data_IF_075190484262
#
_entry.id   IF_075190484262
#
_cell.length_a   1.000
_cell.length_b   1.000
_cell.length_c   1.000
_cell.angle_alpha   90.00
_cell.angle_beta   90.00
_cell.angle_gamma   90.00
#
_symmetry.space_group_name_H-M   'P 1'
#
loop_
_entity.id
_entity.type
_entity.pdbx_description
1 polymer ?
#
# COMPACT_ATOMS: atom_id res chain seq x y z
N UNK A 1 -4.77 6.43 21.98
CA UNK A 1 -3.01 7.44 21.48
C UNK A 1 -2.24 6.66 22.29
N UNK A 2 -1.63 5.63 20.82
CA UNK A 2 -1.04 4.34 21.23
C UNK A 2 0.56 5.09 21.02
N UNK A 3 1.34 4.94 22.71
CA UNK A 3 2.72 5.55 22.39
C UNK A 3 3.00 4.14 22.16
N UNK A 4 4.05 4.04 20.80
CA UNK A 4 5.17 3.52 20.73
C UNK A 4 6.51 3.29 21.51
N UNK A 5 6.53 2.07 22.44
CA UNK A 5 7.85 2.23 23.57
C UNK A 5 8.94 1.75 22.66
N UNK A 6 9.74 2.86 22.68
CA UNK A 6 11.06 2.96 21.70
C UNK A 6 11.98 1.82 22.43
N UNK A 7 11.69 1.05 22.70
CA UNK A 7 12.93 0.63 23.39
C UNK A 7 13.17 -1.19 21.94
N UNK A 8 13.80 -0.42 21.02
CA UNK A 8 14.34 -1.43 19.63
C UNK A 8 13.56 -1.57 18.62
N UNK A 9 13.66 -0.65 17.83
CA UNK A 9 13.46 -0.83 16.57
C UNK A 9 14.17 -1.04 15.64
N UNK A 10 14.43 -2.01 14.96
CA UNK A 10 15.84 -2.26 14.04
C UNK A 10 15.56 -1.87 12.61
N UNK A 11 16.26 -0.73 11.93
CA UNK A 11 15.69 -0.51 10.71
C UNK A 11 15.66 -1.63 9.60
N UNK A 12 15.18 -2.34 9.45
CA UNK A 12 14.75 -3.71 8.44
C UNK A 12 14.83 -3.26 6.80
N UNK A 13 14.41 -1.66 6.51
CA UNK A 13 14.15 -1.30 5.34
C UNK A 13 15.01 -0.03 5.49
N UNK A 14 15.80 0.24 4.96
CA UNK A 14 16.27 1.93 4.82
C UNK A 14 15.36 2.45 3.85
N UNK A 15 15.16 4.17 4.20
CA UNK A 15 14.45 4.28 3.49
C UNK A 15 14.84 5.02 2.50
N UNK A 16 15.80 5.37 1.98
CA UNK A 16 15.88 5.31 0.51
C UNK A 16 16.24 4.26 -0.38
N UNK A 17 16.53 2.59 0.12
CA UNK A 17 15.49 1.95 -0.29
C UNK A 17 14.37 1.50 -0.66
N UNK A 18 13.83 1.89 -0.15
CA UNK A 18 12.67 1.49 -0.31
C UNK A 18 11.97 2.57 -1.23
N UNK A 19 12.13 3.76 -1.45
CA UNK A 19 12.14 4.97 -2.19
C UNK A 19 12.20 4.76 -3.53
N UNK A 20 14.03 3.98 -3.34
CA UNK A 20 14.28 3.37 -4.91
C UNK A 20 13.36 2.42 -5.46
N UNK A 21 13.27 1.39 -4.65
CA UNK A 21 12.37 0.49 -5.03
C UNK A 21 10.80 1.26 -5.43
N UNK A 22 10.14 1.99 -5.14
CA UNK A 22 9.09 2.66 -5.35
C UNK A 22 9.46 3.19 -6.69
N UNK A 23 10.57 4.05 -6.94
CA UNK A 23 10.66 4.25 -8.40
C UNK A 23 10.51 3.52 -9.23
N UNK A 24 11.56 2.09 -8.86
CA UNK A 24 11.33 1.39 -10.05
C UNK A 24 10.00 0.70 -10.23
N UNK A 25 8.97 0.15 -9.37
CA UNK A 25 8.12 -0.29 -9.70
C UNK A 25 7.05 0.67 -10.57
N UNK A 26 7.44 2.16 -9.46
CA UNK A 26 6.66 3.48 -10.33
C UNK A 26 6.84 2.87 -12.09
N UNK A 27 8.14 2.84 -12.33
CA UNK A 27 8.47 3.02 -14.13
C UNK A 27 7.88 1.80 -14.71
N UNK A 28 7.96 0.75 -13.88
CA UNK A 28 7.62 -0.51 -14.52
C UNK A 28 5.90 -0.59 -14.44
N UNK A 29 5.32 -0.22 -13.92
CA UNK A 29 3.54 -0.08 -14.15
C UNK A 29 3.55 1.28 -15.48
N UNK A 30 4.26 2.18 -15.07
CA UNK A 30 4.01 2.91 -16.57
C UNK A 30 4.00 2.32 -17.31
N UNK A 31 5.56 1.62 -17.73
CA UNK A 31 5.55 1.08 -18.88
C UNK A 31 4.81 -0.07 -19.22
N UNK A 32 4.36 -0.88 -18.62
CA UNK A 32 3.19 -1.92 -18.85
C UNK A 32 1.71 -1.55 -18.90
N UNK A 33 1.39 -0.26 -18.33
CA UNK A 33 0.18 0.49 -18.45
C UNK A 33 0.14 1.42 -19.74
N UNK A 34 0.72 1.98 -20.30
CA UNK A 34 1.55 3.14 -21.23
C UNK A 34 0.55 2.51 -22.50
N UNK A 35 -0.51 3.55 -22.63
CA UNK A 35 -1.29 3.35 -23.67
C UNK A 35 -2.52 2.18 -23.90
N UNK A 36 -2.50 1.85 -22.47
CA UNK A 36 -3.47 0.65 -22.07
C UNK A 36 -4.80 0.77 -21.27
N UNK A 37 -5.90 0.34 -20.72
CA UNK A 37 -6.63 0.81 -20.20
C UNK A 37 -6.64 1.80 -19.14
N UNK A 38 -7.31 2.10 -18.67
CA UNK A 38 -7.32 3.13 -16.91
C UNK A 38 -6.82 2.20 -15.89
N UNK A 39 -6.12 2.74 -15.41
CA UNK A 39 -4.90 1.56 -14.31
C UNK A 39 -5.71 2.64 -12.66
N UNK A 40 -6.33 1.82 -11.90
CA UNK A 40 -7.08 2.03 -10.66
C UNK A 40 -6.28 1.05 -9.55
N UNK A 41 -5.47 2.00 -8.67
CA UNK A 41 -4.62 1.68 -7.23
C UNK A 41 -5.98 1.19 -6.34
N UNK A 42 -5.72 -0.30 -5.93
CA UNK A 42 -6.24 0.20 -4.42
C UNK A 42 -5.73 -0.92 -3.48
N UNK A 43 -5.91 0.21 -2.62
CA UNK A 43 -5.62 -0.08 -1.65
C UNK A 43 -6.01 -0.61 0.14
N UNK A 44 -5.68 -1.54 0.80
CA UNK A 44 -6.05 -2.39 1.67
C UNK A 44 -6.16 -1.48 3.04
N UNK A 45 -7.02 -1.03 3.75
CA UNK A 45 -6.54 -0.43 4.62
C UNK A 45 -6.58 -1.29 6.33
N UNK A 46 -5.66 -1.26 7.05
CA UNK A 46 -4.96 0.54 7.33
C UNK A 46 -3.42 0.26 6.58
N UNK A 47 -2.84 -0.29 7.10
CA UNK A 47 -1.60 -0.67 6.52
C UNK A 47 -0.76 -0.63 5.30
N UNK A 48 -1.35 -0.25 4.43
CA UNK A 48 -1.17 -0.17 2.21
C UNK A 48 -0.98 1.52 2.31
N UNK A 49 -1.53 2.21 3.23
CA UNK A 49 -1.51 3.83 2.67
C UNK A 49 -0.68 4.19 2.43
N UNK A 50 0.33 4.35 3.41
CA UNK A 50 1.47 4.99 2.84
C UNK A 50 2.60 4.69 1.58
N UNK A 51 2.26 3.09 1.39
CA UNK A 51 3.06 2.75 0.61
C UNK A 51 2.40 3.59 -0.66
N UNK A 52 1.28 2.90 -0.93
CA UNK A 52 0.30 2.96 -1.76
C UNK A 52 0.22 4.80 -2.22
N UNK A 53 0.11 5.65 -1.44
CA UNK A 53 0.70 7.37 -1.65
C UNK A 53 1.74 7.61 -2.26
N UNK A 54 3.01 6.70 -2.23
CA UNK A 54 4.37 6.73 -2.54
C UNK A 54 4.21 6.63 -3.60
N UNK A 55 4.14 5.16 -3.74
CA UNK A 55 3.48 4.33 -5.49
C UNK A 55 3.11 5.15 -6.26
N UNK A 56 1.84 5.65 -6.01
CA UNK A 56 0.61 6.56 -6.77
C UNK A 56 1.76 7.27 -7.51
N UNK A 57 2.60 8.24 -6.63
CA UNK A 57 3.82 9.84 -7.27
C UNK A 57 4.50 8.98 -8.31
N UNK A 58 5.10 7.92 -7.78
CA UNK A 58 6.16 7.47 -8.96
C UNK A 58 5.84 6.50 -10.27
N UNK A 59 4.33 6.18 -10.59
CA UNK A 59 3.76 5.92 -11.39
C UNK A 59 3.06 7.83 -12.68
N UNK A 60 3.85 7.36 -13.61
CA UNK A 60 3.44 8.93 -14.94
C UNK A 60 2.46 8.42 -15.98
N UNK A 61 1.35 8.26 -15.23
CA UNK A 61 -0.02 7.86 -15.59
C UNK A 61 -1.17 8.55 -15.21
N UNK A 62 -2.14 9.03 -15.90
CA UNK A 62 -3.28 9.25 -15.19
C UNK A 62 -3.53 7.61 -14.51
N UNK A 63 -4.54 8.09 -13.22
CA UNK A 63 -5.02 7.17 -12.56
C UNK A 63 -5.78 7.25 -11.41
N UNK A 64 -6.94 6.55 -11.01
CA UNK A 64 -7.18 6.10 -9.65
C UNK A 64 -6.94 5.43 -8.65
N UNK A 65 -7.60 6.10 -7.33
CA UNK A 65 -7.41 5.75 -6.33
C UNK A 65 -8.48 4.89 -5.54
N UNK A 66 -8.18 4.00 -5.21
CA UNK A 66 -9.71 3.19 -4.57
C UNK A 66 -8.86 2.55 -3.11
N UNK A 67 -9.98 1.92 -2.11
CA UNK A 67 -9.43 1.45 -0.75
C UNK A 67 -10.66 0.86 -0.66
N UNK A 68 -10.49 -0.52 0.24
CA UNK A 68 -10.73 -1.35 0.61
C UNK A 68 -11.02 -1.55 2.21
N UNK A 69 -11.67 -1.39 3.02
CA UNK A 69 -11.65 -1.75 4.61
C UNK A 69 -11.95 -3.02 4.81
N UNK A 70 -11.13 -4.09 5.48
CA UNK A 70 -11.11 -5.46 5.89
C UNK A 70 -11.68 -5.01 7.45
N UNK A 71 -12.79 -5.52 7.82
CA UNK A 71 -13.04 -5.53 9.50
C UNK A 71 -12.23 -6.82 10.32
N UNK A 72 -11.28 -7.25 9.58
CA UNK A 72 -10.38 -8.87 10.34
C UNK A 72 -9.29 -7.95 11.19
N UNK A 73 -9.34 -6.71 11.55
CA UNK A 73 -8.14 -5.81 12.66
C UNK A 73 -8.33 -5.78 13.81
N UNK A 74 -9.33 -6.51 14.51
CA UNK A 74 -9.76 -6.76 15.77
C UNK A 74 -9.70 -8.30 16.23
N UNK A 75 -9.14 -7.95 17.58
CA UNK A 75 -9.44 -9.08 18.73
C UNK A 75 -9.60 -10.74 18.66
N UNK A 76 -9.47 -11.40 17.27
CA UNK A 76 -9.38 -13.00 17.00
C UNK A 76 -8.77 -13.68 16.48
N UNK A 77 -7.78 -14.56 16.58
CA UNK A 77 -6.89 -15.42 15.80
C UNK A 77 -7.60 -16.28 15.30
N UNK A 78 -9.14 -16.16 14.49
CA UNK A 78 -9.71 -17.28 13.74
C UNK A 78 -9.62 -16.38 12.23
N UNK A 79 -8.62 -16.56 11.45
CA UNK A 79 -8.53 -16.63 10.09
C UNK A 79 -9.62 -17.56 9.04
N UNK A 80 -10.66 -17.00 9.28
CA UNK A 80 -12.21 -17.27 9.00
C UNK A 80 -11.98 -17.28 7.61
N UNK A 81 -10.95 -16.72 6.73
CA UNK A 81 -11.49 -16.10 4.89
C UNK A 81 -12.99 -15.45 5.26
N UNK A 82 -12.78 -15.09 5.96
CA UNK A 82 -14.90 -14.54 5.39
C UNK A 82 -14.08 -12.91 5.93
N UNK A 83 -13.98 -12.30 4.29
CA UNK A 83 -13.24 -10.47 4.60
C UNK A 83 -14.78 -10.16 4.13
N UNK A 84 -15.19 -9.42 5.67
CA UNK A 84 -16.25 -7.90 5.10
C UNK A 84 -15.55 -6.96 4.56
N UNK A 85 -16.17 -6.40 3.50
CA UNK A 85 -15.96 -5.61 2.91
C UNK A 85 -16.85 -3.98 3.54
N UNK A 86 -16.02 -2.93 3.90
CA UNK A 86 -16.65 -2.27 4.49
C UNK A 86 -16.12 -0.59 3.11
N UNK A 87 -17.14 -0.11 2.93
CA UNK A 87 -16.46 1.22 1.84
C UNK A 87 -16.65 2.48 2.84
#
# INVERSE_FOLDING_TARGET
>A
MAFFHADKIDVLIDPAKLQARIAELGAQITADYRGGPDLVLVGVLKGSFIFLADLCRAIDLPLEVDFLGLSSYGDDEETSGVVRMTQ
#
